data_IF_499403930466
#
_entry.id   IF_499403930466
#
_cell.length_a   1.000
_cell.length_b   1.000
_cell.length_c   1.000
_cell.angle_alpha   90.00
_cell.angle_beta   90.00
_cell.angle_gamma   90.00
#
_symmetry.space_group_name_H-M   'P 1'
#
loop_
_entity.id
_entity.type
_entity.pdbx_description
1 polymer ?
#
# COMPACT_ATOMS: atom_id res chain seq x y z
N UNK A 1 16.84 9.54 5.98
CA UNK A 1 15.38 9.27 5.69
C UNK A 1 14.38 8.03 6.74
N UNK A 2 13.57 8.63 6.85
CA UNK A 2 12.54 7.90 7.74
C UNK A 2 12.23 6.35 7.22
N UNK A 3 12.23 5.91 7.86
CA UNK A 3 11.57 4.36 7.22
C UNK A 3 10.60 4.30 6.37
N UNK A 4 9.60 5.01 6.96
CA UNK A 4 8.45 5.31 5.62
C UNK A 4 8.75 5.47 4.34
N UNK A 5 9.35 6.96 4.56
CA UNK A 5 9.67 7.66 3.16
C UNK A 5 10.27 6.80 2.46
N UNK A 6 11.48 5.92 2.69
CA UNK A 6 11.91 4.66 2.02
C UNK A 6 10.88 3.65 1.51
N UNK A 7 10.05 2.99 2.56
CA UNK A 7 9.22 2.36 2.04
C UNK A 7 8.21 2.89 0.43
N UNK A 8 7.87 3.97 0.89
CA UNK A 8 6.81 5.32 0.04
C UNK A 8 7.77 5.46 -1.56
N UNK A 9 8.79 5.42 -1.32
CA UNK A 9 9.76 5.74 -2.67
C UNK A 9 9.84 4.57 -3.61
N UNK A 10 10.38 3.24 -2.63
CA UNK A 10 10.30 2.24 -3.42
C UNK A 10 9.28 1.52 -4.08
N UNK A 11 7.87 1.92 -3.11
CA UNK A 11 6.39 1.29 -4.10
C UNK A 11 6.52 2.28 -5.33
N UNK A 12 6.67 3.37 -5.67
CA UNK A 12 7.13 4.48 -6.79
C UNK A 12 8.22 3.70 -8.07
N UNK A 13 8.89 3.13 -7.37
CA UNK A 13 9.47 2.29 -8.41
C UNK A 13 8.98 1.09 -8.91
N UNK A 14 8.06 0.63 -8.26
CA UNK A 14 7.22 -0.53 -9.14
C UNK A 14 6.12 0.18 -9.71
N UNK A 15 5.01 0.78 -9.36
CA UNK A 15 3.64 1.11 -9.58
C UNK A 15 4.20 2.70 -10.20
N UNK A 16 3.16 3.44 -10.82
CA UNK A 16 2.60 4.27 -10.77
C UNK A 16 1.78 5.21 -10.29
N UNK A 17 2.29 6.38 -10.21
CA UNK A 17 1.86 7.83 -9.37
C UNK A 17 -0.17 7.29 -8.63
N UNK A 18 -0.25 6.93 -10.19
CA UNK A 18 -2.26 6.80 -9.75
C UNK A 18 -2.53 5.68 -9.07
N UNK A 19 -1.84 4.60 -9.14
CA UNK A 19 -2.08 3.31 -8.33
C UNK A 19 -1.27 3.04 -7.31
N UNK A 20 -1.26 4.41 -6.38
CA UNK A 20 -0.46 4.57 -5.12
C UNK A 20 -1.38 5.09 -4.52
N UNK A 21 -2.43 4.82 -3.34
CA UNK A 21 -3.03 5.67 -2.45
C UNK A 21 -2.23 5.97 -1.45
N UNK A 22 -1.66 7.03 -0.73
CA UNK A 22 -1.35 7.82 0.42
C UNK A 22 -1.99 8.95 1.42
N UNK A 23 -3.19 9.25 0.72
CA UNK A 23 -3.88 9.98 1.46
C UNK A 23 -4.63 9.67 2.47
N UNK A 24 -5.05 10.37 3.28
CA UNK A 24 -6.04 10.14 4.43
C UNK A 24 -7.30 9.59 4.68
N UNK A 25 -7.95 9.93 3.41
CA UNK A 25 -9.37 9.34 3.49
C UNK A 25 -9.53 7.95 2.73
N UNK A 26 -8.51 7.92 1.68
CA UNK A 26 -8.16 6.71 1.65
C UNK A 26 -7.64 5.63 2.21
N UNK A 27 -7.06 5.66 3.45
CA UNK A 27 -6.29 4.97 4.07
C UNK A 27 -7.02 4.67 5.03
N UNK A 28 -7.71 5.54 5.65
CA UNK A 28 -8.90 5.82 6.40
C UNK A 28 -10.22 4.79 6.05
N UNK A 29 -10.61 4.89 4.78
CA UNK A 29 -11.44 4.05 3.77
C UNK A 29 -11.04 2.40 4.06
N UNK A 30 -9.85 1.92 3.51
CA UNK A 30 -9.00 1.15 3.46
C UNK A 30 -8.67 0.12 4.64
N UNK A 31 -9.17 0.94 5.79
CA UNK A 31 -8.71 0.32 7.11
C UNK A 31 -9.46 -0.56 7.69
N UNK A 32 -11.11 -0.80 7.31
CA UNK A 32 -12.16 -1.04 7.50
C UNK A 32 -12.51 -2.39 6.60
N UNK A 33 -12.87 -3.64 7.49
CA UNK A 33 -13.59 -4.49 5.88
C UNK A 33 -15.00 -4.97 6.68
N UNK A 34 -15.57 -5.71 6.32
CA UNK A 34 -16.60 -6.49 6.80
C UNK A 34 -17.19 -6.32 7.86
N UNK A 35 -15.77 -6.86 8.94
CA UNK A 35 -16.00 -7.47 10.25
C UNK A 35 -16.87 -6.43 11.27
N UNK A 36 -17.69 -6.72 12.07
CA UNK A 36 -18.44 -6.02 13.11
C UNK A 36 -17.47 -5.33 14.23
N UNK A 37 -17.67 -4.65 14.41
CA UNK A 37 -16.98 -3.74 15.66
C UNK A 37 -15.11 -4.01 15.40
N UNK A 38 -14.52 -4.15 14.48
CA UNK A 38 -13.51 -4.11 14.29
C UNK A 38 -12.86 -2.75 14.34
N UNK A 39 -11.58 -2.69 14.86
CA UNK A 39 -10.85 -1.30 15.03
C UNK A 39 -10.00 -1.51 13.80
N UNK A 40 -10.29 -0.46 12.83
CA UNK A 40 -9.56 -0.68 11.43
C UNK A 40 -7.98 -0.58 12.13
N UNK A 41 -7.12 -1.24 11.12
CA UNK A 41 -6.23 -1.36 11.09
C UNK A 41 -5.72 -0.28 9.72
N UNK A 42 -5.12 0.85 10.35
CA UNK A 42 -4.65 2.08 8.58
C UNK A 42 -3.27 1.34 8.28
N UNK A 43 -3.79 1.63 7.35
CA UNK A 43 -2.27 1.05 6.34
C UNK A 43 -1.32 2.26 5.64
N UNK A 44 -0.07 1.93 5.42
CA UNK A 44 0.47 3.26 5.41
C UNK A 44 0.56 3.30 3.30
N UNK A 45 -0.23 2.13 2.96
CA UNK A 45 -0.16 2.61 1.40
C UNK A 45 -0.97 1.69 1.15
N UNK A 46 -1.95 1.95 -0.17
CA UNK A 46 -2.85 0.47 -0.57
C UNK A 46 -2.30 1.19 -2.14
N UNK A 47 -2.29 -0.20 -3.02
CA UNK A 47 -1.69 -0.39 -4.35
C UNK A 47 -2.59 -1.35 -4.51
N UNK A 48 -2.83 -0.40 -6.26
CA UNK A 48 -3.88 -1.28 -7.56
C UNK A 48 -2.81 -1.80 -8.23
N UNK A 49 -2.10 -2.95 -8.84
CA UNK A 49 -1.62 -3.59 -9.18
C UNK A 49 -2.42 -3.91 -10.57
N UNK A 50 -1.87 -3.38 -12.16
CA UNK A 50 -2.64 -3.37 -13.35
C UNK A 50 -2.33 -5.07 -14.09
N UNK A 51 -1.08 -5.88 -13.70
CA UNK A 51 -0.87 -7.11 -14.31
C UNK A 51 -0.55 -7.97 -13.16
N UNK A 52 -0.15 -9.14 -12.99
CA UNK A 52 0.33 -10.02 -12.21
C UNK A 52 1.97 -9.99 -12.54
N UNK A 53 2.84 -9.52 -13.19
CA UNK A 53 4.48 -8.81 -12.94
C UNK A 53 3.91 -8.49 -11.81
N UNK A 54 3.45 -6.77 -11.40
CA UNK A 54 3.49 -6.07 -10.39
C UNK A 54 3.35 -6.65 -9.11
N UNK A 55 1.84 -7.74 -9.36
CA UNK A 55 1.65 -8.85 -7.69
C UNK A 55 3.08 -9.13 -7.46
N UNK A 56 3.99 -10.15 -8.13
CA UNK A 56 5.02 -10.34 -8.23
C UNK A 56 6.17 -9.73 -7.60
N UNK A 57 6.37 -8.97 -8.02
CA UNK A 57 7.33 -7.29 -7.55
C UNK A 57 6.64 -6.99 -6.22
N UNK A 58 5.36 -6.87 -5.64
CA UNK A 58 5.08 -6.28 -4.49
C UNK A 58 5.13 -7.47 -3.59
N UNK A 59 4.88 -9.00 -3.83
CA UNK A 59 4.99 -9.77 -2.96
C UNK A 59 6.33 -10.06 -2.43
N UNK A 60 7.52 -9.68 -3.31
CA UNK A 60 9.23 -9.87 -2.99
C UNK A 60 9.50 -8.08 -2.10
N UNK A 61 8.64 -6.91 -2.74
CA UNK A 61 9.03 -6.24 -1.97
C UNK A 61 8.31 -5.92 -0.27
N UNK A 62 7.80 -7.05 0.07
CA UNK A 62 7.02 -6.65 1.24
C UNK A 62 7.77 -8.12 2.05
N UNK A 63 8.24 -8.82 1.39
CA UNK A 63 9.80 -9.88 2.09
C UNK A 63 10.93 -8.94 2.35
N UNK A 64 11.28 -8.18 1.98
CA UNK A 64 12.37 -7.36 1.96
C UNK A 64 11.95 -6.10 3.03
N UNK A 65 11.04 -5.51 3.55
CA UNK A 65 10.85 -4.22 4.32
C UNK A 65 10.18 -5.02 5.64
#
# INVERSE_FOLDING_TARGET
MGKLTKILNNLKQIFEKEDILVDEASLETYSYDATPFAKGVKPIAVVFPKNPYQVQELVKFAQKE
#
